data_IF_070720983101
#
_entry.id   IF_070720983101
#
_cell.length_a   1.000
_cell.length_b   1.000
_cell.length_c   1.000
_cell.angle_alpha   90.00
_cell.angle_beta   90.00
_cell.angle_gamma   90.00
#
_symmetry.space_group_name_H-M   'P 1'
#
loop_
_entity.id
_entity.type
_entity.pdbx_description
1 polymer ?
#
# COMPACT_ATOMS: atom_id res chain seq x y z
N UNK A 1 -2.97 -26.40 18.90
CA UNK A 1 -1.59 -26.36 17.30
C UNK A 1 -0.82 -25.23 17.48
N UNK A 2 0.65 -25.95 17.64
CA UNK A 2 1.02 -25.18 17.71
C UNK A 2 1.66 -23.86 16.27
N UNK A 3 1.52 -22.40 16.67
CA UNK A 3 1.90 -22.03 15.32
C UNK A 3 2.91 -21.99 14.63
N UNK A 4 2.58 -22.17 13.26
CA UNK A 4 3.87 -22.34 12.14
C UNK A 4 4.95 -20.96 12.90
N UNK A 5 6.71 -21.71 12.42
CA UNK A 5 7.41 -20.64 12.67
C UNK A 5 7.54 -19.53 11.37
N UNK A 6 8.17 -17.94 11.94
CA UNK A 6 8.68 -17.89 10.54
C UNK A 6 9.95 -17.50 10.17
N UNK A 7 10.01 -17.34 8.51
CA UNK A 7 11.31 -17.91 8.06
C UNK A 7 12.09 -16.42 7.56
N UNK A 8 13.14 -16.76 6.63
CA UNK A 8 13.93 -16.20 6.22
C UNK A 8 14.06 -16.56 4.51
N UNK A 9 13.82 -15.32 3.51
CA UNK A 9 13.39 -15.98 2.54
C UNK A 9 15.08 -15.93 2.05
N UNK A 10 15.85 -14.78 2.68
CA UNK A 10 17.03 -14.50 2.63
C UNK A 10 17.83 -14.30 3.99
N UNK A 11 18.13 -14.94 4.60
CA UNK A 11 18.71 -14.61 5.77
C UNK A 11 20.24 -13.95 5.93
N UNK A 12 21.35 -14.25 4.86
CA UNK A 12 22.07 -13.44 4.71
C UNK A 12 21.63 -11.82 4.57
N UNK A 13 20.73 -11.54 3.60
CA UNK A 13 20.11 -10.09 3.89
C UNK A 13 20.05 -9.74 5.30
N UNK A 14 18.74 -10.42 5.53
CA UNK A 14 18.08 -10.15 6.65
C UNK A 14 18.04 -10.03 8.16
N UNK A 15 19.79 -10.92 7.89
CA UNK A 15 20.00 -10.41 9.16
C UNK A 15 21.30 -9.85 9.13
N UNK A 16 22.20 -9.50 8.38
CA UNK A 16 22.94 -8.70 7.92
C UNK A 16 23.35 -7.24 9.00
N UNK A 17 24.57 -7.55 9.24
CA UNK A 17 24.92 -6.52 10.82
C UNK A 17 24.99 -4.96 9.88
N UNK A 18 24.39 -4.14 10.56
CA UNK A 18 24.13 -2.20 10.52
C UNK A 18 25.17 -1.99 9.41
N UNK A 19 26.74 -2.38 9.72
CA UNK A 19 27.84 -1.29 9.05
C UNK A 19 27.70 -2.09 7.67
N UNK A 20 27.44 -3.56 7.47
CA UNK A 20 27.49 -4.09 6.36
C UNK A 20 26.37 -3.59 5.12
N UNK A 21 24.79 -3.79 6.06
CA UNK A 21 23.40 -3.22 5.50
C UNK A 21 24.24 -1.85 4.73
N UNK A 22 24.52 -1.31 6.05
CA UNK A 22 24.65 0.26 5.07
C UNK A 22 25.62 0.31 3.67
N UNK A 23 26.56 -0.33 4.07
CA UNK A 23 27.73 -0.34 3.23
C UNK A 23 26.95 -1.13 2.13
N UNK A 24 26.01 -2.17 1.66
CA UNK A 24 25.48 -2.60 0.91
C UNK A 24 24.26 -1.83 0.15
N UNK A 25 23.58 -1.09 0.60
CA UNK A 25 22.75 -0.05 0.52
C UNK A 25 22.91 0.87 -0.56
N UNK A 26 24.81 1.06 0.36
CA UNK A 26 24.96 2.28 -0.47
C UNK A 26 25.44 2.52 -1.72
N UNK A 27 26.27 1.22 -1.90
CA UNK A 27 25.90 0.51 -3.04
C UNK A 27 25.01 0.24 -4.13
N UNK A 28 24.38 -0.09 -4.09
CA UNK A 28 22.86 -0.76 -4.63
C UNK A 28 22.16 0.89 -5.19
N UNK A 29 22.33 1.99 -3.97
CA UNK A 29 21.58 3.26 -3.91
C UNK A 29 22.84 4.40 -5.39
N UNK A 30 24.39 3.83 -5.51
CA UNK A 30 24.86 4.45 -6.56
C UNK A 30 25.05 3.91 -7.79
N UNK A 31 24.51 2.43 -7.69
CA UNK A 31 24.11 1.56 -9.36
C UNK A 31 22.74 1.90 -9.78
N UNK A 32 21.97 2.25 -8.69
CA UNK A 32 20.46 2.56 -9.14
C UNK A 32 20.24 4.17 -9.96
N UNK A 33 21.22 5.09 -8.91
CA UNK A 33 21.39 6.30 -9.78
C UNK A 33 21.99 6.46 -10.98
N UNK A 34 23.09 5.55 -11.33
CA UNK A 34 23.63 5.73 -12.54
C UNK A 34 22.76 4.94 -13.58
N UNK A 35 22.21 3.77 -13.50
CA UNK A 35 20.92 3.55 -14.28
C UNK A 35 19.82 4.24 -14.51
N UNK A 36 18.96 5.08 -13.35
CA UNK A 36 18.51 5.74 -13.32
C UNK A 36 18.92 7.18 -14.42
N UNK A 37 19.73 7.64 -13.99
CA UNK A 37 20.32 8.66 -14.71
C UNK A 37 20.58 8.70 -16.29
N UNK A 38 20.94 7.27 -16.09
CA UNK A 38 21.57 6.90 -17.70
C UNK A 38 20.24 6.30 -19.16
N UNK A 39 19.26 6.09 -18.10
CA UNK A 39 17.90 5.21 -18.69
C UNK A 39 16.46 6.01 -18.74
N UNK A 40 16.16 6.72 -17.56
CA UNK A 40 14.96 7.35 -17.14
C UNK A 40 15.31 8.84 -17.31
N UNK A 41 14.20 9.36 -18.52
CA UNK A 41 15.06 10.79 -18.75
C UNK A 41 14.49 11.61 -17.62
N UNK A 42 13.23 11.66 -16.83
CA UNK A 42 12.72 12.30 -15.56
C UNK A 42 13.41 12.00 -14.48
N UNK A 43 14.55 10.93 -14.11
CA UNK A 43 15.76 10.74 -12.71
C UNK A 43 16.57 11.69 -13.25
N UNK A 44 17.15 11.64 -14.60
CA UNK A 44 17.83 12.55 -15.04
C UNK A 44 18.15 14.24 -14.91
N UNK A 45 16.43 14.32 -15.61
CA UNK A 45 16.37 16.10 -15.29
C UNK A 45 16.43 16.61 -13.84
N UNK A 46 15.83 15.43 -12.95
CA UNK A 46 15.51 15.76 -11.54
C UNK A 46 16.85 15.63 -11.06
N UNK A 47 17.74 14.72 -11.34
CA UNK A 47 19.09 15.09 -10.24
C UNK A 47 20.12 16.38 -11.22
N UNK A 48 20.24 16.39 -12.45
CA UNK A 48 20.51 17.61 -13.06
C UNK A 48 19.77 19.43 -12.38
N UNK A 49 18.78 18.94 -12.22
CA UNK A 49 18.28 20.75 -11.96
C UNK A 49 18.76 20.71 -10.03
N UNK A 50 18.76 19.23 -9.68
CA UNK A 50 19.63 19.36 -8.13
C UNK A 50 21.35 19.74 -8.42
N UNK A 51 21.82 19.53 -9.84
CA UNK A 51 22.81 20.16 -10.01
C UNK A 51 23.91 18.33 -9.11
N UNK A 52 23.41 17.43 -9.41
CA UNK A 52 23.87 16.32 -9.41
C UNK A 52 24.53 15.37 -10.67
N UNK A 53 25.63 14.88 -10.77
CA UNK A 53 26.01 14.00 -11.31
C UNK A 53 25.54 12.55 -10.96
N UNK A 54 25.61 11.87 -11.86
CA UNK A 54 25.55 10.39 -11.23
C UNK A 54 26.89 9.83 -10.85
N UNK A 55 28.09 9.95 -10.62
CA UNK A 55 29.40 10.17 -9.87
C UNK A 55 29.20 11.32 -8.40
N UNK A 56 28.39 11.90 -7.99
CA UNK A 56 28.29 12.35 -7.10
C UNK A 56 27.31 11.84 -5.80
N UNK A 57 26.72 10.37 -5.77
CA UNK A 57 26.10 9.75 -5.18
C UNK A 57 26.97 8.39 -4.83
N UNK A 58 27.58 8.49 -3.91
CA UNK A 58 28.24 7.21 -4.10
C UNK A 58 27.71 6.50 -2.49
N UNK A 59 26.93 6.76 -1.62
CA UNK A 59 26.81 6.24 -0.23
C UNK A 59 25.39 6.56 0.12
N UNK A 60 25.27 6.24 1.58
CA UNK A 60 23.76 6.61 1.66
C UNK A 60 24.36 8.50 2.40
N UNK A 61 24.82 8.64 2.94
CA UNK A 61 25.56 10.13 3.32
C UNK A 61 25.08 11.16 2.18
N UNK A 62 25.54 10.51 0.61
CA UNK A 62 24.68 11.24 -0.17
C UNK A 62 23.03 11.76 -0.49
N UNK A 63 22.52 10.37 -0.41
CA UNK A 63 20.64 10.37 -0.08
C UNK A 63 19.95 11.80 -0.25
N UNK A 64 20.21 12.05 0.97
CA UNK A 64 19.34 13.30 1.53
C UNK A 64 19.39 14.74 -0.01
N UNK A 65 20.68 14.71 -0.60
CA UNK A 65 20.46 15.46 -2.20
C UNK A 65 20.06 15.47 -2.99
N UNK A 66 19.44 14.33 -2.88
CA UNK A 66 18.20 13.95 -4.31
C UNK A 66 17.13 14.22 -3.80
N UNK A 67 16.70 15.36 -4.66
CA UNK A 67 15.11 15.73 -3.95
C UNK A 67 13.83 14.69 -4.31
N UNK A 68 12.99 14.77 -3.29
CA UNK A 68 11.99 13.74 -3.56
C UNK A 68 11.01 14.17 -4.23
N UNK A 69 10.56 12.69 -5.22
CA UNK A 69 9.78 12.77 -6.10
C UNK A 69 8.70 12.67 -5.45
N UNK A 70 7.37 13.56 -5.54
CA UNK A 70 6.24 13.00 -4.61
C UNK A 70 5.13 12.10 -5.74
N UNK A 71 4.76 11.35 -4.94
CA UNK A 71 3.83 10.47 -6.08
C UNK A 71 2.52 11.47 -6.46
N UNK A 72 2.01 12.33 -5.90
CA UNK A 72 0.89 13.44 -6.54
C UNK A 72 1.39 14.04 -7.64
N UNK A 73 3.24 13.63 -8.13
CA UNK A 73 3.06 14.62 -9.55
C UNK A 73 3.00 13.80 -10.12
N UNK A 74 2.99 12.53 -10.56
CA UNK A 74 3.09 11.29 -11.20
C UNK A 74 1.94 11.77 -12.44
N UNK A 75 0.61 11.90 -12.12
CA UNK A 75 -0.33 11.89 -13.14
C UNK A 75 0.04 13.26 -13.73
N UNK A 76 0.78 14.44 -13.28
CA UNK A 76 1.34 15.18 -14.47
C UNK A 76 2.29 15.15 -15.20
N UNK A 77 3.24 13.81 -14.60
CA UNK A 77 4.33 13.67 -15.89
C UNK A 77 3.91 12.93 -16.59
N UNK A 78 2.94 11.96 -16.13
CA UNK A 78 2.63 11.20 -16.82
C UNK A 78 1.69 11.37 -18.16
N UNK A 79 0.86 12.80 -17.81
CA UNK A 79 0.49 13.23 -19.07
C UNK A 79 0.98 14.43 -19.67
N UNK A 80 2.45 14.75 -19.62
CA UNK A 80 3.66 15.58 -20.11
C UNK A 80 4.17 14.13 -20.75
N UNK A 81 4.76 13.46 -20.44
CA UNK A 81 5.23 12.24 -21.31
C UNK A 81 5.28 10.78 -20.89
N UNK A 82 3.91 10.33 -22.06
CA UNK A 82 3.43 9.31 -21.81
C UNK A 82 4.48 7.79 -21.84
N UNK A 83 4.16 6.81 -21.81
CA UNK A 83 3.20 5.96 -20.77
C UNK A 83 3.62 6.53 -18.93
N UNK A 84 5.22 6.63 -18.89
CA UNK A 84 5.34 6.53 -17.29
C UNK A 84 5.95 7.41 -16.78
N UNK A 85 5.80 9.26 -17.64
CA UNK A 85 6.53 10.35 -17.24
C UNK A 85 7.87 10.31 -17.34
N UNK A 86 8.56 9.51 -18.15
CA UNK A 86 9.78 9.39 -18.40
C UNK A 86 10.33 8.92 -16.87
N UNK A 87 10.15 8.08 -15.97
CA UNK A 87 10.19 7.20 -14.71
C UNK A 87 10.93 5.77 -15.69
N UNK A 88 10.47 5.58 -16.21
CA UNK A 88 10.89 4.19 -17.20
C UNK A 88 12.38 3.62 -17.36
N UNK A 89 12.72 3.21 -16.72
CA UNK A 89 14.42 2.57 -16.81
C UNK A 89 14.66 1.70 -17.71
N UNK A 90 13.83 1.08 -18.44
CA UNK A 90 14.03 -0.06 -19.35
C UNK A 90 12.98 0.48 -20.73
N UNK A 91 13.20 0.08 -21.61
CA UNK A 91 12.23 0.20 -22.54
C UNK A 91 10.96 -0.66 -22.88
N UNK A 92 9.89 -0.52 -23.63
CA UNK A 92 8.28 -1.01 -23.11
C UNK A 92 8.44 -2.66 -23.09
N UNK A 93 9.45 -2.89 -24.73
CA UNK A 93 9.41 -4.30 -24.95
C UNK A 93 10.02 -5.47 -23.83
N UNK A 94 10.90 -4.30 -22.54
CA UNK A 94 11.36 -5.30 -21.60
C UNK A 94 10.48 -4.95 -20.17
N UNK A 95 9.36 -4.52 -20.40
CA UNK A 95 8.45 -4.74 -19.35
C UNK A 95 7.41 -5.89 -19.44
N UNK A 96 7.09 -6.35 -18.76
CA UNK A 96 6.52 -7.58 -18.20
C UNK A 96 4.76 -7.43 -18.14
N UNK A 97 4.32 -6.62 -17.38
CA UNK A 97 2.65 -5.32 -17.66
C UNK A 97 2.78 -4.22 -17.46
N UNK A 98 2.08 -4.04 -17.37
CA UNK A 98 1.50 -2.13 -17.46
C UNK A 98 0.09 -2.05 -16.58
N UNK A 99 -0.06 -1.74 -15.71
CA UNK A 99 -0.95 -1.10 -14.96
C UNK A 99 -2.01 0.09 -14.74
N UNK A 100 -2.97 0.04 -14.24
CA UNK A 100 -3.25 1.56 -13.64
C UNK A 100 -3.61 1.54 -11.96
N UNK A 101 -3.14 2.15 -10.86
CA UNK A 101 -3.44 1.95 -9.87
C UNK A 101 -4.15 3.43 -9.66
N UNK A 102 -5.00 3.25 -8.63
CA UNK A 102 -5.85 4.98 -7.98
C UNK A 102 -5.23 5.85 -8.28
N UNK A 103 -5.70 6.71 -8.69
CA UNK A 103 -5.06 8.12 -8.84
C UNK A 103 -5.49 9.09 -10.05
N UNK A 104 -5.23 8.43 -11.61
CA UNK A 104 -4.89 7.43 -12.15
C UNK A 104 -3.41 7.62 -11.99
N UNK A 105 -2.68 6.44 -11.50
CA UNK A 105 -1.43 6.61 -11.85
C UNK A 105 -1.08 5.31 -13.10
N UNK A 106 -0.12 5.26 -13.94
CA UNK A 106 0.05 4.28 -14.62
C UNK A 106 1.33 3.38 -14.03
N UNK A 107 1.72 2.26 -13.88
CA UNK A 107 2.90 1.64 -13.45
C UNK A 107 3.33 0.54 -13.69
N UNK A 108 4.32 0.39 -14.61
CA UNK A 108 5.10 -0.75 -15.41
C UNK A 108 5.35 -1.55 -14.12
N UNK A 109 5.46 -3.11 -14.48
CA UNK A 109 6.41 -4.31 -13.95
C UNK A 109 7.26 -4.55 -14.83
N UNK A 110 8.79 -4.89 -14.32
CA UNK A 110 9.75 -5.26 -14.70
C UNK A 110 9.68 -6.62 -14.82
N UNK A 111 10.26 -7.28 -16.12
CA UNK A 111 10.60 -8.76 -15.91
C UNK A 111 11.32 -9.76 -14.78
N UNK A 112 11.37 -10.67 -14.27
CA UNK A 112 11.70 -11.49 -13.20
C UNK A 112 10.54 -12.09 -12.02
N UNK A 113 10.85 -12.81 -11.45
CA UNK A 113 9.70 -13.47 -10.38
C UNK A 113 9.85 -12.29 -9.02
N UNK A 114 8.78 -12.27 -8.65
CA UNK A 114 8.45 -11.15 -7.16
C UNK A 114 9.81 -10.30 -7.75
N UNK A 115 8.79 -8.89 -8.21
CA UNK A 115 9.42 -7.90 -9.13
C UNK A 115 8.93 -7.10 -7.82
N UNK A 116 8.11 -6.61 -6.93
CA UNK A 116 7.56 -6.05 -5.99
C UNK A 116 8.20 -6.64 -4.47
N UNK A 117 8.99 -7.91 -4.35
CA UNK A 117 9.68 -8.19 -3.31
C UNK A 117 9.25 -9.16 -2.12
N UNK A 118 7.73 -9.17 -2.34
CA UNK A 118 6.92 -9.79 -1.26
C UNK A 118 7.54 -11.36 -0.53
N UNK A 119 8.64 -11.61 -1.62
CA UNK A 119 9.03 -13.11 -0.91
C UNK A 119 9.30 -13.07 0.93
N UNK A 120 10.07 -12.10 0.93
CA UNK A 120 10.59 -11.71 2.40
C UNK A 120 9.39 -11.35 3.20
N UNK A 121 8.55 -11.17 2.98
CA UNK A 121 7.36 -10.63 4.09
C UNK A 121 6.94 -12.11 3.86
N UNK A 122 6.27 -12.97 3.10
CA UNK A 122 5.82 -13.93 3.36
C UNK A 122 6.08 -15.12 3.89
N UNK A 123 7.83 -15.38 3.52
CA UNK A 123 8.68 -15.96 3.90
C UNK A 123 8.81 -15.72 6.12
N UNK A 124 8.89 -14.03 6.11
CA UNK A 124 8.83 -14.31 7.74
C UNK A 124 7.02 -14.16 8.27
N UNK A 125 6.14 -14.32 7.73
CA UNK A 125 4.67 -14.81 7.48
C UNK A 125 4.85 -16.49 8.07
N UNK A 126 5.80 -17.22 7.51
CA UNK A 126 5.84 -18.52 7.57
C UNK A 126 5.20 -19.75 6.61
N UNK A 127 4.86 -18.63 5.61
CA UNK A 127 4.49 -19.52 3.90
C UNK A 127 5.50 -20.26 3.43
N UNK A 128 5.15 -21.36 3.09
CA UNK A 128 6.21 -22.00 2.75
C UNK A 128 6.45 -23.08 1.30
N UNK A 129 6.98 -23.69 0.67
CA UNK A 129 7.17 -24.40 -0.48
C UNK A 129 6.02 -25.28 -0.29
N UNK A 130 4.81 -25.42 -1.40
CA UNK A 130 3.92 -26.36 -1.11
C UNK A 130 2.35 -26.11 -0.17
N UNK A 131 2.73 -24.61 0.23
CA UNK A 131 1.22 -23.89 0.63
C UNK A 131 0.63 -23.73 -1.00
N UNK A 132 -0.91 -23.88 -0.24
CA UNK A 132 -1.92 -23.20 -1.45
C UNK A 132 -2.32 -22.11 -0.71
N UNK A 133 -2.09 -21.08 -1.29
CA UNK A 133 -2.43 -19.81 -0.91
C UNK A 133 -4.01 -19.13 -1.78
N UNK A 134 -4.64 -18.62 -1.32
CA UNK A 134 -5.70 -17.63 -1.66
C UNK A 134 -5.53 -16.37 -1.93
N UNK A 135 -5.18 -15.97 -3.35
CA UNK A 135 -4.90 -14.58 -2.98
C UNK A 135 -6.44 -13.95 -3.52
N UNK A 136 -6.49 -13.01 -2.59
CA UNK A 136 -8.51 -12.69 -2.54
C UNK A 136 -7.63 -10.82 -2.79
N UNK A 137 -7.18 -10.31 -4.03
CA UNK A 137 -6.67 -8.98 -4.29
C UNK A 137 -7.24 -9.07 -5.97
N UNK A 138 -7.49 -8.05 -6.41
CA UNK A 138 -7.98 -7.09 -7.78
C UNK A 138 -6.31 -7.45 -8.45
N UNK A 139 -6.43 -8.17 -9.69
CA UNK A 139 -5.79 -8.40 -10.92
C UNK A 139 -6.43 -7.94 -11.91
N UNK A 140 -7.45 -7.02 -12.03
CA UNK A 140 -8.16 -6.31 -12.70
C UNK A 140 -7.49 -5.18 -12.97
N UNK A 141 -6.37 -4.61 -14.18
CA UNK A 141 -5.99 -3.69 -14.28
C UNK A 141 -5.33 -3.05 -13.42
N UNK A 142 -5.02 -3.54 -12.08
CA UNK A 142 -4.18 -3.01 -10.61
C UNK A 142 -2.96 -4.26 -10.67
N UNK A 143 -1.79 -3.44 -10.05
CA UNK A 143 -0.68 -4.85 -9.72
C UNK A 143 -1.34 -5.36 -8.77
N UNK A 144 -2.10 -5.11 -7.77
CA UNK A 144 -2.18 -5.76 -6.07
C UNK A 144 -2.39 -7.44 -6.43
N UNK A 145 -3.30 -7.82 -6.74
CA UNK A 145 -3.53 -9.64 -7.50
C UNK A 145 -2.38 -9.85 -7.69
N UNK A 146 -1.11 -9.12 -8.59
CA UNK A 146 0.28 -9.83 -9.35
C UNK A 146 0.94 -9.61 -7.82
N UNK A 147 1.18 -8.56 -7.13
CA UNK A 147 2.12 -8.42 -6.28
C UNK A 147 1.97 -9.57 -5.55
N UNK A 148 1.17 -10.04 -4.94
CA UNK A 148 0.98 -11.02 -3.73
C UNK A 148 1.42 -12.46 -4.60
N UNK A 149 0.71 -12.69 -5.58
CA UNK A 149 0.55 -13.67 -6.81
C UNK A 149 2.15 -14.23 -6.87
N UNK A 150 2.90 -13.04 -7.17
CA UNK A 150 4.07 -13.60 -7.48
C UNK A 150 5.39 -13.31 -6.19
N UNK A 151 5.04 -13.05 -5.49
CA UNK A 151 5.86 -13.17 -3.98
C UNK A 151 5.49 -14.08 -3.61
N UNK A 152 4.02 -14.92 -3.47
CA UNK A 152 3.47 -16.05 -2.74
C UNK A 152 4.52 -17.49 -3.94
N UNK A 153 4.44 -17.43 -4.74
CA UNK A 153 5.34 -18.05 -6.14
C UNK A 153 6.39 -18.43 -5.82
N UNK A 154 7.17 -17.03 -5.59
CA UNK A 154 8.62 -16.85 -5.74
C UNK A 154 9.39 -18.06 -3.86
N UNK A 155 8.06 -17.93 -3.33
CA UNK A 155 8.64 -18.88 -1.71
C UNK A 155 8.05 -20.39 -1.95
N UNK A 156 7.81 -20.99 -3.51
CA UNK A 156 7.37 -21.93 -3.92
C UNK A 156 5.93 -22.27 -3.52
N UNK A 157 5.16 -21.21 -3.68
CA UNK A 157 3.86 -21.82 -2.75
C UNK A 157 3.19 -21.89 -4.43
N UNK A 158 1.75 -22.81 -4.35
CA UNK A 158 0.44 -22.80 -5.30
C UNK A 158 -0.23 -21.74 -5.08
N UNK A 159 -0.52 -20.35 -6.19
CA UNK A 159 -1.43 -19.93 -6.03
C UNK A 159 -2.66 -19.81 -6.59
N UNK A 160 -4.27 -19.69 -5.47
CA UNK A 160 -5.38 -19.37 -6.26
C UNK A 160 -5.43 -17.84 -6.59
N UNK A 161 -5.74 -17.61 -7.39
CA UNK A 161 -5.88 -16.42 -8.10
C UNK A 161 -7.40 -15.64 -8.03
N UNK A 162 -7.93 -15.70 -6.32
CA UNK A 162 -9.65 -15.86 -6.44
C UNK A 162 -9.88 -14.07 -6.76
N UNK A 163 -9.11 -13.09 -6.79
CA UNK A 163 -9.41 -11.71 -7.01
C UNK A 163 -10.35 -11.23 -5.91
N UNK A 164 -11.27 -10.39 -6.44
CA UNK A 164 -12.17 -9.57 -5.30
C UNK A 164 -13.72 -9.69 -5.66
N UNK A 165 -14.48 -9.65 -4.53
CA UNK A 165 -15.90 -10.05 -4.45
C UNK A 165 -15.77 -12.02 -4.82
N UNK A 166 -17.19 -11.98 -5.45
CA UNK A 166 -17.14 -13.67 -5.75
C UNK A 166 -17.11 -14.20 -4.34
N UNK A 167 -17.28 -14.02 -3.39
CA UNK A 167 -17.07 -14.91 -1.73
C UNK A 167 -17.22 -16.20 -1.96
N UNK A 168 -18.24 -16.75 -1.93
CA UNK A 168 -18.87 -18.19 -2.21
C UNK A 168 -18.01 -18.72 -2.92
N UNK A 169 -17.75 -18.33 -4.52
CA UNK A 169 -16.91 -18.92 -4.76
C UNK A 169 -15.37 -19.30 -5.15
N UNK A 170 -15.16 -18.55 -4.10
CA UNK A 170 -13.53 -18.39 -3.32
C UNK A 170 -13.39 -19.15 -1.97
N UNK A 171 -14.53 -19.31 -1.50
CA UNK A 171 -14.73 -20.59 -0.50
C UNK A 171 -14.86 -21.75 -1.18
N UNK A 172 -15.43 -21.97 -1.53
CA UNK A 172 -15.71 -23.15 -2.60
C UNK A 172 -14.32 -24.08 -3.21
N UNK A 173 -13.78 -22.96 -4.01
CA UNK A 173 -12.48 -23.44 -4.68
C UNK A 173 -11.34 -23.65 -3.35
N UNK A 174 -10.65 -22.71 -2.47
CA UNK A 174 -10.16 -23.04 -1.34
C UNK A 174 -10.71 -23.85 -0.58
N UNK A 175 -11.52 -23.97 -0.60
CA UNK A 175 -11.86 -25.74 0.60
C UNK A 175 -11.68 -26.82 -0.28
N UNK A 176 -11.90 -26.68 -1.50
CA UNK A 176 -11.93 -28.02 -2.50
C UNK A 176 -9.94 -28.20 -2.73
N UNK A 177 -9.46 -27.10 -2.98
CA UNK A 177 -8.07 -26.88 -3.13
C UNK A 177 -6.81 -27.07 -1.60
N UNK A 178 -8.11 -27.17 -0.65
CA UNK A 178 -7.24 -26.92 0.91
C UNK A 178 -6.79 -26.09 1.00
N UNK A 179 -6.34 -25.18 0.67
CA UNK A 179 -5.74 -23.30 1.01
C UNK A 179 -5.18 -23.18 2.20
N UNK A 180 -4.07 -23.43 2.13
CA UNK A 180 -3.65 -23.51 3.83
C UNK A 180 -2.35 -21.90 4.11
N UNK A 181 -2.96 -21.25 3.24
CA UNK A 181 -2.26 -19.66 3.47
C UNK A 181 -3.48 -18.53 3.19
N UNK A 182 -3.54 -17.79 3.32
CA UNK A 182 -4.40 -16.58 2.56
C UNK A 182 -3.57 -15.47 2.12
N UNK A 183 -3.66 -14.24 1.13
CA UNK A 183 -3.13 -13.24 1.07
C UNK A 183 -4.17 -12.38 0.59
N UNK A 184 -4.44 -11.18 1.00
CA UNK A 184 -5.14 -9.98 0.55
C UNK A 184 -5.55 -8.72 1.92
N UNK A 185 -6.86 -8.22 1.88
CA UNK A 185 -7.25 -7.49 2.79
C UNK A 185 -7.54 -8.63 4.01
N UNK A 186 -7.75 -7.89 5.07
CA UNK A 186 -7.82 -8.75 6.45
C UNK A 186 -9.05 -9.23 6.96
N UNK A 187 -10.28 -7.44 6.50
CA UNK A 187 -11.43 -7.48 6.54
C UNK A 187 -12.11 -8.61 5.41
N UNK A 188 -11.63 -8.94 4.19
CA UNK A 188 -12.28 -9.99 3.63
C UNK A 188 -11.63 -11.56 4.25
N UNK A 189 -10.78 -11.63 4.52
CA UNK A 189 -10.33 -12.77 5.44
C UNK A 189 -11.45 -13.48 5.87
N UNK A 190 -11.43 -12.08 7.20
CA UNK A 190 -12.69 -11.96 8.56
C UNK A 190 -13.95 -12.82 7.77
N UNK A 191 -14.37 -12.12 6.49
CA UNK A 191 -15.87 -12.89 5.66
C UNK A 191 -15.45 -14.01 5.42
N UNK A 192 -14.79 -14.33 4.49
CA UNK A 192 -14.13 -15.48 4.41
C UNK A 192 -14.78 -16.71 4.86
N UNK A 193 -13.58 -16.44 6.62
CA UNK A 193 -13.78 -17.43 7.53
C UNK A 193 -15.29 -17.74 7.99
N UNK A 194 -16.05 -16.56 8.19
CA UNK A 194 -17.35 -16.86 8.86
C UNK A 194 -18.20 -17.17 7.72
N UNK A 195 -18.32 -16.73 7.16
CA UNK A 195 -19.32 -17.74 5.52
C UNK A 195 -18.84 -19.18 5.43
N UNK A 196 -17.65 -19.46 5.41
CA UNK A 196 -16.98 -20.73 5.43
C UNK A 196 -17.68 -21.53 6.34
N UNK A 197 -17.40 -21.04 7.60
CA UNK A 197 -17.97 -22.06 9.02
C UNK A 197 -19.22 -21.60 9.11
N UNK A 198 -20.07 -20.86 8.31
CA UNK A 198 -21.96 -21.03 8.72
C UNK A 198 -22.38 -21.93 7.99
N UNK A 199 -21.32 -22.12 6.21
CA UNK A 199 -21.55 -22.57 5.21
C UNK A 199 -21.39 -24.42 5.39
N UNK A 200 -20.57 -24.86 6.66
CA UNK A 200 -19.73 -26.13 6.64
C UNK A 200 -19.03 -26.12 5.91
N UNK A 201 -18.14 -25.65 5.41
CA UNK A 201 -16.99 -25.79 4.61
C UNK A 201 -15.50 -25.14 4.86
N UNK A 202 -15.00 -26.49 5.04
CA UNK A 202 -13.33 -26.06 6.08
C UNK A 202 -12.37 -24.94 4.87
N UNK A 203 -11.71 -24.23 6.04
CA UNK A 203 -11.11 -23.30 4.71
C UNK A 203 -9.58 -23.62 6.17
N UNK A 204 -9.01 -24.87 5.68
CA UNK A 204 -7.79 -25.18 6.33
C UNK A 204 -6.81 -23.81 6.74
N UNK A 205 -7.02 -22.48 6.32
CA UNK A 205 -6.08 -21.70 6.23
C UNK A 205 -5.35 -21.21 7.82
N UNK A 206 -4.14 -21.55 7.58
CA UNK A 206 -3.17 -21.61 8.86
C UNK A 206 -2.44 -20.05 9.16
N UNK A 207 -2.00 -19.53 8.15
CA UNK A 207 -1.21 -18.46 7.82
C UNK A 207 -1.71 -17.45 7.12
N UNK A 208 -1.91 -16.39 7.39
CA UNK A 208 -2.33 -15.20 6.51
C UNK A 208 -1.30 -13.49 6.66
N UNK A 209 -0.78 -13.65 5.29
CA UNK A 209 -0.35 -11.66 5.31
C UNK A 209 -1.14 -11.28 4.89
N UNK A 210 -1.52 -10.03 5.23
CA UNK A 210 -2.55 -8.90 4.89
C UNK A 210 -1.67 -7.94 5.10
N UNK A 211 -2.62 -7.34 3.45
CA UNK A 211 -2.51 -5.62 3.16
C UNK A 211 -3.06 -4.74 2.55
N UNK A 212 -2.94 -3.69 2.25
CA UNK A 212 -4.19 -2.75 1.17
C UNK A 212 -4.98 -2.34 2.53
N UNK A 213 -5.23 -2.77 3.91
CA UNK A 213 -6.42 -2.31 4.71
C UNK A 213 -5.06 -2.40 6.05
N UNK A 214 -5.36 -1.36 7.14
CA UNK A 214 -4.94 -1.34 8.77
C UNK A 214 -5.70 -3.13 9.66
N UNK A 215 -4.62 -3.79 10.44
CA UNK A 215 -5.00 -4.57 10.81
C UNK A 215 -4.93 -4.14 12.46
N UNK A 216 -6.47 -3.57 12.80
CA UNK A 216 -6.77 -3.61 14.45
C UNK A 216 -6.24 -5.06 14.95
N UNK A 217 -5.56 -4.78 16.03
CA UNK A 217 -5.42 -5.47 17.52
C UNK A 217 -6.69 -6.08 17.71
N UNK A 218 -7.79 -5.50 17.56
CA UNK A 218 -8.96 -6.62 17.42
C UNK A 218 -9.59 -7.31 16.68
N UNK A 219 -9.54 -7.02 15.00
CA UNK A 219 -9.41 -7.93 14.00
C UNK A 219 -8.53 -8.88 14.09
N UNK A 220 -7.57 -8.97 14.30
CA UNK A 220 -6.08 -10.02 14.10
C UNK A 220 -6.73 -10.74 15.25
N UNK A 221 -6.82 -10.74 17.10
CA UNK A 221 -7.32 -11.35 17.93
C UNK A 221 -8.76 -12.12 17.49
N UNK A 222 -9.62 -11.32 16.51
CA UNK A 222 -10.71 -12.34 15.77
C UNK A 222 -10.97 -13.05 15.28
N UNK A 223 -9.32 -12.89 14.05
CA UNK A 223 -9.25 -13.84 13.16
C UNK A 223 -8.51 -15.10 13.24
N UNK A 224 -7.01 -14.64 14.49
CA UNK A 224 -6.30 -15.70 15.34
C UNK A 224 -7.60 -16.30 15.92
N UNK A 225 -8.53 -16.31 16.78
CA UNK A 225 -10.01 -16.97 17.15
C UNK A 225 -10.36 -18.59 15.91
N UNK A 226 -10.18 -17.89 14.65
CA UNK A 226 -9.89 -19.03 13.71
C UNK A 226 -8.54 -19.84 13.51
N UNK A 227 -8.10 -19.56 14.04
CA UNK A 227 -6.84 -20.15 14.20
C UNK A 227 -5.94 -19.85 13.23
N UNK A 228 -5.97 -19.09 12.96
CA UNK A 228 -5.01 -18.39 11.70
C UNK A 228 -4.47 -17.03 12.40
N UNK A 229 -3.18 -17.63 11.54
CA UNK A 229 -1.93 -16.40 12.01
C UNK A 229 -1.87 -15.28 11.31
N UNK A 230 -2.39 -14.22 11.48
CA UNK A 230 -2.00 -12.63 10.87
C UNK A 230 -0.81 -12.29 10.46
N UNK A 231 -0.35 -11.84 10.27
CA UNK A 231 0.79 -10.69 9.81
C UNK A 231 0.49 -9.67 8.87
N UNK A 232 0.88 -8.39 9.30
CA UNK A 232 0.82 -7.51 7.37
C UNK A 232 1.85 -7.15 7.53
N UNK A 233 1.81 -6.13 6.22
CA UNK A 233 2.59 -5.60 5.47
C UNK A 233 2.24 -3.71 5.04
N UNK A 234 3.20 -3.23 5.24
CA UNK A 234 3.41 -1.70 4.45
C UNK A 234 4.01 -1.99 2.75
N UNK A 235 3.30 -1.63 1.77
CA UNK A 235 3.64 -1.50 0.45
C UNK A 235 2.56 -0.46 -0.38
N UNK A 236 3.40 -0.10 -1.32
CA UNK A 236 2.52 0.83 -2.61
C UNK A 236 2.40 -0.22 -4.30
N UNK A 237 1.63 0.27 -4.85
CA UNK A 237 1.61 -0.29 -6.25
C UNK A 237 3.07 0.05 -6.87
N UNK A 238 3.08 1.52 -6.68
CA UNK A 238 4.71 2.06 -7.26
C UNK A 238 6.26 1.32 -7.00
N UNK A 239 6.32 1.01 -5.51
CA UNK A 239 7.33 0.31 -4.77
C UNK A 239 7.35 -0.68 -4.57
N UNK A 240 6.28 -1.81 -4.28
CA UNK A 240 6.09 -3.01 -3.68
C UNK A 240 6.24 -2.83 -2.44
N UNK A 241 6.71 -3.52 -2.04
CA UNK A 241 6.84 -3.99 -0.37
C UNK A 241 7.98 -3.17 0.28
N UNK A 242 7.36 -2.51 1.12
CA UNK A 242 8.85 -1.54 2.04
C UNK A 242 8.68 -1.98 3.07
N UNK A 243 8.05 -2.60 4.37
CA UNK A 243 8.19 -3.19 5.35
C UNK A 243 6.54 -4.16 5.74
N UNK A 244 7.36 -5.01 6.58
CA UNK A 244 6.96 -6.45 6.68
C UNK A 244 6.63 -6.76 8.80
N UNK A 245 5.53 -7.10 8.96
CA UNK A 245 5.93 -8.22 10.54
C UNK A 245 6.28 -9.23 10.38
N UNK A 246 7.10 -9.52 11.41
CA UNK A 246 7.68 -10.71 11.39
C UNK A 246 7.03 -11.50 12.82
N UNK A 247 7.19 -12.83 13.16
CA UNK A 247 6.22 -13.10 14.22
C UNK A 247 6.29 -12.98 15.68
N UNK A 248 7.48 -11.83 15.99
CA UNK A 248 7.49 -11.01 17.25
C UNK A 248 6.78 -10.26 17.02
N UNK A 249 6.39 -9.34 16.27
CA UNK A 249 5.28 -8.10 16.29
C UNK A 249 6.07 -6.88 16.44
N UNK A 250 5.35 -6.12 17.24
CA UNK A 250 5.78 -5.07 17.56
C UNK A 250 6.72 -4.13 16.23
N UNK A 251 5.50 -3.89 15.29
CA UNK A 251 6.32 -2.94 14.14
C UNK A 251 6.39 -3.63 13.03
N UNK A 252 6.99 -3.47 11.85
CA UNK A 252 7.49 -3.87 10.58
C UNK A 252 8.69 -3.54 10.25
N UNK A 253 9.70 -4.41 10.10
CA UNK A 253 10.84 -4.50 9.42
C UNK A 253 10.62 -3.43 8.23
N UNK A 254 11.70 -2.74 7.94
CA UNK A 254 11.95 -2.73 6.58
C UNK A 254 12.10 -3.43 5.67
N UNK A 255 12.29 -3.47 4.68
CA UNK A 255 12.71 -4.44 3.77
C UNK A 255 13.97 -4.36 3.01
N UNK A 256 14.64 -5.30 3.31
CA UNK A 256 16.22 -5.36 3.13
C UNK A 256 16.75 -4.95 1.70
N UNK A 257 15.83 -4.88 0.63
CA UNK A 257 16.01 -4.51 -1.01
C UNK A 257 15.68 -3.02 -0.78
N UNK A 258 15.13 -2.07 -0.05
CA UNK A 258 14.93 -0.94 -0.55
C UNK A 258 15.57 0.17 1.16
N UNK A 259 15.67 1.31 0.29
CA UNK A 259 15.90 2.15 1.78
C UNK A 259 14.74 2.62 1.64
N UNK A 260 14.49 2.94 3.17
CA UNK A 260 12.92 3.97 3.83
C UNK A 260 13.29 4.85 4.49
N UNK A 261 13.00 6.36 3.97
CA UNK A 261 13.00 7.14 4.91
C UNK A 261 12.10 7.95 5.82
N UNK A 262 12.24 8.09 6.64
CA UNK A 262 11.03 8.69 7.63
C UNK A 262 11.46 10.47 7.37
N UNK A 263 10.86 11.00 6.55
CA UNK A 263 11.34 12.59 6.89
C UNK A 263 10.20 13.30 7.47
N UNK A 264 10.60 14.22 8.39
CA UNK A 264 9.91 15.41 9.29
C UNK A 264 9.21 16.19 7.78
N UNK A 265 7.65 16.51 8.19
CA UNK A 265 7.00 17.42 7.22
C UNK A 265 7.21 18.96 7.28
N UNK A 266 7.49 19.34 8.20
CA UNK A 266 8.11 21.01 7.91
C UNK A 266 9.65 20.62 7.78
N UNK A 267 10.80 20.00 7.88
CA UNK A 267 12.10 20.61 7.34
C UNK A 267 12.52 19.67 6.81
N UNK A 268 11.79 18.73 5.83
CA UNK A 268 11.83 17.27 5.30
C UNK A 268 13.30 16.72 5.29
N UNK A 269 13.59 16.85 6.44
CA UNK A 269 15.08 15.75 6.88
C UNK A 269 14.34 14.93 7.92
N UNK A 270 14.98 13.70 8.21
CA UNK A 270 15.07 12.58 8.83
C UNK A 270 14.36 12.96 9.74
N UNK A 271 13.14 12.36 9.87
CA UNK A 271 12.74 12.45 11.61
C UNK A 271 13.06 11.52 12.85
N UNK A 272 13.52 12.03 14.11
CA UNK A 272 13.89 11.39 15.49
C UNK A 272 12.95 10.16 15.31
N UNK A 273 13.72 9.00 15.62
CA UNK A 273 12.80 7.89 16.04
C UNK A 273 11.74 7.75 17.08
N UNK A 274 10.50 7.55 16.47
CA UNK A 274 9.22 7.95 17.43
C UNK A 274 8.64 9.12 16.95
N UNK A 275 9.05 10.03 16.06
CA UNK A 275 8.32 11.32 15.49
C UNK A 275 7.81 10.70 14.41
N UNK A 276 6.18 11.20 13.91
CA UNK A 276 6.29 11.48 12.80
C UNK A 276 6.65 12.13 11.40
N UNK A 277 6.56 11.10 10.15
CA UNK A 277 7.13 11.93 9.26
C UNK A 277 6.62 11.33 8.18
N UNK A 278 6.82 11.84 6.54
CA UNK A 278 6.40 11.07 5.24
C UNK A 278 7.61 10.19 5.01
N UNK A 279 6.66 8.47 4.72
CA UNK A 279 7.81 7.45 4.40
C UNK A 279 8.10 8.43 2.73
N UNK A 280 9.07 7.85 2.61
CA UNK A 280 9.72 8.10 1.23
C UNK A 280 10.85 6.97 1.07
N UNK A 281 10.84 6.32 0.04
CA UNK A 281 11.52 5.64 -0.30
C UNK A 281 12.15 5.50 -1.73
N UNK A 282 13.39 4.21 -1.71
CA UNK A 282 13.97 4.33 -3.00
C UNK A 282 14.21 2.36 -3.37
N UNK A 283 13.90 2.75 -4.25
CA UNK A 283 14.16 0.48 -4.54
C UNK A 283 14.96 0.56 -6.12
N UNK A 284 15.50 -0.29 -5.67
CA UNK A 284 16.71 -1.03 -6.46
C UNK A 284 15.99 -1.39 -8.26
N UNK A 285 15.48 -1.23 -8.46
CA UNK A 285 14.96 -1.31 -9.79
C UNK A 285 15.35 -1.28 -11.22
N UNK A 286 15.06 -1.91 -11.76
CA UNK A 286 15.94 -1.21 -13.09
C UNK A 286 15.00 -0.90 -14.17
N UNK A 287 13.19 -1.07 -14.02
CA UNK A 287 12.48 -0.69 -15.06
C UNK A 287 11.78 0.04 -14.10
N UNK A 288 11.68 0.43 -13.08
CA UNK A 288 11.02 1.51 -12.36
C UNK A 288 11.55 2.14 -11.47
N UNK A 289 13.32 2.77 -11.75
CA UNK A 289 14.22 3.02 -10.40
C UNK A 289 13.66 4.60 -9.83
N UNK A 290 12.60 4.37 -8.92
CA UNK A 290 12.53 4.97 -7.99
C UNK A 290 12.97 5.87 -7.45
N UNK A 291 13.74 6.85 -7.16
CA UNK A 291 14.43 7.44 -6.43
C UNK A 291 14.11 8.33 -5.40
N UNK A 292 14.52 8.48 -4.26
CA UNK A 292 13.28 9.29 -3.13
C UNK A 292 11.96 9.35 -3.23
N UNK A 293 11.18 8.67 -3.36
CA UNK A 293 9.71 8.51 -3.85
C UNK A 293 9.00 8.72 -2.32
N UNK A 294 8.30 10.29 -2.36
CA UNK A 294 7.34 10.49 -1.00
C UNK A 294 6.01 9.80 -1.64
N UNK A 295 6.00 8.98 -0.86
CA UNK A 295 4.33 8.25 -0.58
C UNK A 295 3.41 8.60 -0.17
N UNK A 296 3.39 9.56 0.47
CA UNK A 296 2.18 10.57 0.39
C UNK A 296 1.60 9.68 2.10
N UNK A 297 2.21 8.65 2.88
CA UNK A 297 1.81 7.94 4.08
C UNK A 297 2.66 8.73 5.01
N UNK A 298 2.21 8.33 6.31
CA UNK A 298 3.38 9.01 7.53
C UNK A 298 2.99 8.00 8.58
N UNK A 299 4.42 8.01 8.79
CA UNK A 299 4.48 6.54 9.80
C UNK A 299 6.15 7.47 11.13
N UNK A 300 6.47 6.66 11.96
CA UNK A 300 7.37 7.00 12.59
C UNK A 300 8.85 5.72 12.95
N UNK A 301 9.56 5.88 12.31
CA UNK A 301 10.57 4.43 13.05
C UNK A 301 10.38 4.18 14.55
N UNK A 302 10.17 3.23 14.77
CA UNK A 302 10.25 2.78 16.03
C UNK A 302 11.73 2.77 16.38
N UNK A 303 11.90 2.84 17.84
CA UNK A 303 13.31 3.32 18.63
C UNK A 303 14.07 1.60 18.24
N UNK A 304 15.05 2.14 18.08
CA UNK A 304 16.18 0.83 17.33
C UNK A 304 15.93 -0.44 19.09
N UNK A 305 15.93 -1.39 18.22
CA UNK A 305 15.76 -2.59 19.39
C UNK A 305 16.12 -3.96 18.35
N UNK A 306 17.07 -4.36 19.08
CA UNK A 306 17.25 -6.04 18.56
C UNK A 306 15.76 -7.14 18.41
N UNK A 307 15.21 -7.45 17.29
CA UNK A 307 13.48 -8.24 16.87
C UNK A 307 14.59 -10.13 17.49
N UNK A 308 14.13 -10.23 18.71
CA UNK A 308 13.85 -11.63 18.88
C UNK A 308 13.81 -12.81 17.68
N UNK A 309 13.27 -12.54 16.41
CA UNK A 309 13.25 -13.20 15.20
C UNK A 309 14.47 -13.50 14.61
N UNK A 310 15.53 -12.39 14.97
CA UNK A 310 17.25 -12.39 14.27
C UNK A 310 17.25 -11.03 13.21
N UNK A 311 16.00 -10.77 13.01
CA UNK A 311 16.23 -9.58 11.76
C UNK A 311 16.91 -8.26 12.49
N UNK A 312 17.76 -7.78 11.52
CA UNK A 312 18.78 -6.56 12.17
C UNK A 312 18.16 -5.20 11.57
N UNK A 313 17.16 -5.09 10.16
CA UNK A 313 16.58 -3.95 9.58
C UNK A 313 16.18 -3.33 10.58
N UNK A 314 15.85 -1.56 11.19
CA UNK A 314 15.35 -0.85 11.71
C UNK A 314 13.45 -1.37 10.95
N UNK A 315 12.74 -1.06 12.27
CA UNK A 315 11.20 -0.86 11.79
C UNK A 315 10.54 0.30 11.98
N UNK A 316 9.85 0.41 11.21
CA UNK A 316 8.48 1.00 11.00
C UNK A 316 7.29 0.71 12.27
N UNK A 317 7.04 1.78 13.27
CA UNK A 317 6.16 1.40 14.36
C UNK A 317 4.69 1.43 13.71
N UNK A 318 4.03 1.77 12.56
CA UNK A 318 2.79 1.31 11.88
C UNK A 318 2.92 2.89 11.31
N UNK A 319 1.86 2.54 9.99
CA UNK A 319 0.94 3.98 9.37
C UNK A 319 0.26 4.73 10.68
N UNK A 320 0.63 6.16 10.49
CA UNK A 320 -0.39 7.55 10.95
C UNK A 320 -1.07 7.92 10.60
N UNK A 321 -1.52 7.88 8.97
CA UNK A 321 -2.09 8.54 8.10
C UNK A 321 -1.58 9.08 7.06
N UNK A 322 -2.05 10.13 6.24
CA UNK A 322 -1.58 10.50 5.02
C UNK A 322 -0.86 12.22 5.08
N UNK A 323 0.03 12.58 3.88
CA UNK A 323 0.36 13.75 3.53
C UNK A 323 -0.82 14.05 3.25
N UNK A 324 -1.94 15.31 3.52
CA UNK A 324 -2.62 15.97 2.92
C UNK A 324 -4.06 14.88 2.78
N UNK A 325 -5.24 15.34 1.83
CA UNK A 325 -6.79 14.93 1.90
C UNK A 325 -7.01 13.87 1.49
N UNK A 326 -5.83 12.55 1.38
CA UNK A 326 -6.48 11.74 0.67
C UNK A 326 -6.97 10.59 1.57
N UNK A 327 -7.96 10.29 1.71
CA UNK A 327 -8.32 8.53 2.79
C UNK A 327 -8.27 6.87 2.22
N UNK A 328 -7.98 6.41 3.05
CA UNK A 328 -8.03 4.83 1.88
C UNK A 328 -8.99 4.25 2.29
N UNK A 329 -10.48 3.78 1.99
CA UNK A 329 -11.49 3.55 2.45
C UNK A 329 -11.57 2.19 1.57
N UNK A 330 -11.96 1.05 2.21
CA UNK A 330 -12.01 -0.14 1.33
C UNK A 330 -10.96 -0.52 0.55
N UNK A 331 -9.63 -0.35 0.55
CA UNK A 331 -8.76 -0.36 -0.43
C UNK A 331 -8.49 0.81 -1.45
N UNK A 332 -9.79 1.80 -1.55
CA UNK A 332 -9.47 2.93 -2.64
C UNK A 332 -8.99 4.16 -2.03
N UNK A 333 -8.14 4.93 -2.89
CA UNK A 333 -7.97 6.48 -2.24
C UNK A 333 -8.93 6.99 -2.75
N UNK A 334 -9.67 7.92 -1.41
CA UNK A 334 -10.45 8.64 -1.89
C UNK A 334 -10.13 10.25 -1.37
N UNK A 335 -9.78 11.06 -1.95
CA UNK A 335 -9.74 12.43 -2.13
C UNK A 335 -10.32 13.65 -1.91
N UNK A 336 -10.40 14.33 -0.77
CA UNK A 336 -12.34 15.16 -0.95
C UNK A 336 -11.65 16.13 -2.07
N UNK A 337 -10.82 16.53 -2.79
CA UNK A 337 -10.63 17.44 -3.64
C UNK A 337 -11.73 16.44 -5.56
N UNK A 338 -10.97 14.92 -5.26
CA UNK A 338 -11.99 13.87 -5.76
C UNK A 338 -13.63 14.54 -5.73
N UNK A 339 -14.22 14.18 -4.76
CA UNK A 339 -15.85 14.89 -3.96
C UNK A 339 -16.16 15.79 -4.04
N UNK A 340 -15.01 16.66 -4.12
CA UNK A 340 -16.03 18.33 -4.43
C UNK A 340 -15.64 18.65 -6.34
N UNK A 341 -14.73 17.81 -7.03
CA UNK A 341 -15.03 17.90 -8.46
C UNK A 341 -16.20 17.17 -9.10
N UNK A 342 -16.78 15.84 -8.46
CA UNK A 342 -18.03 15.58 -8.55
C UNK A 342 -18.99 15.87 -8.41
N UNK A 343 -19.22 16.76 -6.76
CA UNK A 343 -20.19 17.43 -6.67
C UNK A 343 -20.64 18.79 -7.06
N UNK A 344 -20.08 19.37 -7.84
CA UNK A 344 -19.39 20.57 -8.65
C UNK A 344 -20.40 20.60 -10.18
N UNK A 345 -20.59 19.14 -10.07
CA UNK A 345 -21.41 18.33 -11.75
C UNK A 345 -22.97 18.95 -11.37
N UNK A 346 -23.03 19.30 -9.88
CA UNK A 346 -24.22 19.42 -9.69
C UNK A 346 -24.98 20.57 -8.70
N UNK A 347 -25.60 21.14 -9.56
CA UNK A 347 -25.96 22.83 -9.04
C UNK A 347 -26.53 22.87 -8.29
N UNK A 348 -27.16 21.70 -7.56
CA UNK A 348 -28.06 22.00 -6.32
C UNK A 348 -26.94 22.03 -5.05
N UNK A 349 -25.91 21.56 -5.35
CA UNK A 349 -24.59 21.08 -3.79
C UNK A 349 -24.03 22.26 -3.81
N UNK A 350 -23.98 22.85 -2.59
CA UNK A 350 -23.52 23.94 -2.40
C UNK A 350 -22.17 23.88 -1.91
N UNK A 351 -21.76 22.94 -0.96
CA UNK A 351 -20.49 22.04 -0.32
C UNK A 351 -20.71 21.03 0.20
N UNK A 352 -19.94 19.67 -0.25
CA UNK A 352 -19.68 18.53 0.64
C UNK A 352 -18.76 18.33 1.32
N UNK A 353 -18.46 17.33 2.30
CA UNK A 353 -17.76 17.05 3.14
C UNK A 353 -17.56 15.23 3.29
N UNK A 354 -16.96 14.53 2.72
CA UNK A 354 -16.34 13.12 2.88
C UNK A 354 -16.39 12.83 4.56
N UNK A 355 -16.93 11.90 5.32
CA UNK A 355 -16.63 11.29 6.44
C UNK A 355 -16.65 9.61 6.81
N UNK A 356 -15.24 9.94 7.01
CA UNK A 356 -14.82 8.47 6.94
C UNK A 356 -15.12 7.59 8.61
N UNK A 357 -15.68 6.77 8.58
CA UNK A 357 -15.67 5.86 10.00
C UNK A 357 -15.90 4.38 9.51
N UNK A 358 -15.37 3.68 10.77
CA UNK A 358 -15.17 2.28 11.08
C UNK A 358 -16.30 1.17 11.66
N UNK A 359 -16.75 0.84 11.58
CA UNK A 359 -17.77 -0.43 12.24
C UNK A 359 -17.64 -1.55 11.86
N UNK A 360 -17.51 -2.32 12.78
CA UNK A 360 -17.80 -4.21 12.91
C UNK A 360 -16.01 -4.10 11.46
N UNK A 361 -15.41 -3.81 11.76
CA UNK A 361 -14.23 -3.66 11.17
C UNK A 361 -14.13 -2.83 9.49
N UNK A 362 -15.74 -2.75 9.18
CA UNK A 362 -15.58 -2.21 7.89
C UNK A 362 -15.02 -0.95 7.55
N UNK A 363 -15.10 -0.51 6.88
CA UNK A 363 -14.99 1.30 6.58
C UNK A 363 -16.18 1.71 5.90
N UNK A 364 -16.72 2.62 6.49
CA UNK A 364 -17.84 3.09 5.86
C UNK A 364 -17.60 4.65 5.35
N UNK A 365 -18.42 5.36 3.92
CA UNK A 365 -17.45 7.03 4.21
C UNK A 365 -19.22 7.07 3.70
N UNK A 366 -19.22 8.06 4.35
CA UNK A 366 -20.44 8.98 4.45
C UNK A 366 -19.88 10.29 3.74
N UNK A 367 -20.87 11.06 2.75
CA UNK A 367 -20.99 12.23 2.27
C UNK A 367 -21.86 12.96 2.63
N UNK A 368 -21.61 13.95 2.98
CA UNK A 368 -22.71 15.00 3.65
C UNK A 368 -22.20 16.37 2.64
N UNK A 369 -23.45 16.51 1.58
CA UNK A 369 -24.11 17.56 0.50
C UNK A 369 -24.67 18.69 1.17
N UNK A 370 -24.47 19.78 1.30
CA UNK A 370 -25.43 21.07 1.25
C UNK A 370 -25.97 21.35 0.15
N UNK A 371 -27.32 21.56 0.98
CA UNK A 371 -28.35 21.72 -0.54
C UNK A 371 -29.27 23.20 -0.24
N UNK A 372 -29.08 23.91 -0.99
CA UNK A 372 -29.72 25.67 -0.81
C UNK A 372 -31.71 25.20 -0.91
N UNK A 373 -31.76 23.95 -0.26
CA UNK A 373 -33.43 24.01 0.46
C UNK A 373 -33.80 22.65 -0.12
N UNK A 374 -35.11 22.16 0.81
CA UNK A 374 -35.95 21.09 0.73
C UNK A 374 -36.46 20.35 -0.37
N UNK A 375 -36.52 21.49 -1.62
CA UNK A 375 -37.22 21.34 -2.71
C UNK A 375 -36.45 20.37 -4.16
N UNK A 376 -35.14 20.11 -3.36
CA UNK A 376 -33.80 19.65 -4.22
C UNK A 376 -33.69 17.87 -4.14
N UNK A 377 -34.17 17.85 -2.82
CA UNK A 377 -34.12 16.08 -2.90
C UNK A 377 -34.35 15.15 -3.20
N UNK A 378 -35.34 14.98 -4.08
CA UNK A 378 -36.08 13.87 -4.60
C UNK A 378 -35.02 12.37 -5.11
N UNK A 379 -33.97 12.81 -6.39
CA UNK A 379 -33.28 11.38 -6.40
C UNK A 379 -31.62 11.91 -6.54
N UNK A 380 -31.91 12.94 -5.82
CA UNK A 380 -29.97 13.97 -5.50
C UNK A 380 -28.99 13.27 -4.85
N UNK A 381 -29.63 12.74 -4.04
CA UNK A 381 -28.62 11.51 -2.98
C UNK A 381 -28.36 10.67 -4.14
N UNK A 382 -29.24 9.92 -4.41
CA UNK A 382 -28.85 8.55 -5.33
C UNK A 382 -28.00 9.01 -6.48
N UNK A 383 -28.14 10.23 -7.39
CA UNK A 383 -27.44 10.45 -8.42
C UNK A 383 -26.05 11.00 -8.14
N UNK A 384 -25.78 11.38 -6.83
CA UNK A 384 -24.65 12.07 -6.20
C UNK A 384 -23.89 10.99 -5.86
N UNK A 385 -24.45 9.51 -4.90
CA UNK A 385 -23.93 8.62 -5.06
C UNK A 385 -23.01 7.71 -6.01
N UNK A 386 -24.02 7.57 -7.00
CA UNK A 386 -23.56 6.85 -7.95
C UNK A 386 -22.70 7.79 -9.00
N UNK A 387 -22.32 8.44 -8.92
CA UNK A 387 -21.18 9.55 -9.71
C UNK A 387 -20.25 9.78 -8.78
N UNK A 388 -20.42 9.68 -7.66
CA UNK A 388 -19.14 9.52 -6.55
C UNK A 388 -18.48 8.09 -7.08
N UNK A 389 -19.67 6.95 -6.77
CA UNK A 389 -18.74 5.56 -7.26
C UNK A 389 -18.26 5.45 -8.00
N UNK A 390 -18.80 5.90 -9.37
CA UNK A 390 -17.98 6.03 -11.03
C UNK A 390 -16.73 6.66 -10.45
N UNK A 391 -16.84 7.60 -9.92
CA UNK A 391 -15.21 8.46 -9.90
C UNK A 391 -13.79 7.59 -8.78
N UNK A 392 -14.47 7.38 -7.56
CA UNK A 392 -13.96 7.12 -6.26
C UNK A 392 -13.77 5.54 -6.45
N UNK A 393 -14.35 5.03 -7.14
CA UNK A 393 -14.48 3.69 -6.95
C UNK A 393 -15.41 2.60 -5.77
N UNK A 394 -15.54 3.52 -4.91
CA UNK A 394 -16.41 3.41 -3.49
C UNK A 394 -17.64 3.54 -3.30
N UNK A 395 -18.23 2.97 -3.32
CA UNK A 395 -20.27 3.46 -2.89
C UNK A 395 -20.15 4.23 -1.95
N UNK A 396 -20.02 5.57 -1.41
CA UNK A 396 -20.17 6.41 -0.16
C UNK A 396 -21.97 6.25 0.09
N UNK A 397 -22.09 6.48 1.21
CA UNK A 397 -23.64 6.69 1.77
C UNK A 397 -23.97 8.74 1.56
N UNK A 398 -24.77 8.61 0.56
CA UNK A 398 -25.11 10.68 0.70
C UNK A 398 -26.10 10.52 1.70
N UNK A 399 -25.52 11.98 2.37
CA UNK A 399 -26.58 12.35 3.33
C UNK A 399 -26.86 14.55 2.66
N UNK A 400 -27.80 14.47 2.24
CA UNK A 400 -28.64 15.92 2.48
C UNK A 400 -28.57 16.32 3.86
N UNK A 401 -27.88 17.65 3.70
CA UNK A 401 -27.62 18.49 5.02
C UNK A 401 -27.84 19.88 4.18
N UNK A 402 -28.88 20.72 5.56
CA UNK A 402 -29.20 22.13 5.09
C UNK A 402 -27.16 22.55 5.06
N UNK A 403 -27.67 24.06 4.02
CA UNK A 403 -26.65 25.45 4.18
C UNK A 403 -26.31 25.61 5.71
N UNK A 404 -24.84 25.69 6.34
CA UNK A 404 -24.30 25.85 7.31
C UNK A 404 -23.85 24.47 8.06
N UNK A 405 -24.22 23.45 7.50
CA UNK A 405 -24.06 22.08 8.78
C UNK A 405 -22.72 21.48 8.17
N UNK A 406 -21.87 21.74 7.53
CA UNK A 406 -20.82 21.91 7.08
C UNK A 406 -19.25 23.13 7.77
N UNK A 407 -18.71 22.75 8.86
CA UNK A 407 -18.34 23.69 9.88
C UNK A 407 -17.61 25.07 8.70
N UNK A 408 -17.44 26.62 8.92
CA UNK A 408 -16.32 27.14 8.32
C UNK A 408 -14.52 26.45 8.64
N UNK A 409 -14.13 25.74 7.42
CA UNK A 409 -12.64 25.59 7.88
C UNK A 409 -12.47 24.12 7.67
N UNK A 410 -13.87 23.52 7.71
CA UNK A 410 -13.79 21.67 7.90
C UNK A 410 -13.12 21.40 6.63
N UNK A 411 -11.85 20.10 7.55
CA UNK A 411 -11.18 18.98 5.92
C UNK A 411 -12.52 18.64 4.83
N UNK A 412 -11.83 18.56 4.08
CA UNK A 412 -12.80 18.33 2.12
C UNK A 412 -13.15 16.65 3.45
N UNK A 413 -11.87 15.76 3.42
CA UNK A 413 -11.95 14.22 3.70
C UNK A 413 -11.71 14.43 5.36
N UNK A 414 -12.63 13.89 6.00
CA UNK A 414 -12.82 14.04 7.87
C UNK A 414 -12.44 11.70 7.77
N UNK A 415 -11.08 12.06 8.66
CA UNK A 415 -11.41 10.59 9.21
C UNK A 415 -11.25 10.10 10.71
N UNK A 416 -12.33 9.53 10.87
CA UNK A 416 -12.30 9.46 12.10
C UNK A 416 -12.87 8.16 12.59
N UNK A 417 -11.52 7.43 11.77
CA UNK A 417 -11.70 5.92 11.96
C UNK A 417 -10.77 5.82 13.61
N UNK A 418 -10.95 4.76 14.54
CA UNK A 418 -10.31 4.92 15.20
C UNK A 418 -9.41 3.24 15.80
N UNK A 419 -8.53 3.45 15.26
CA UNK A 419 -7.39 2.29 15.58
C UNK A 419 -7.47 1.33 16.90
N UNK A 420 -8.43 0.55 17.70
CA UNK A 420 -8.24 0.13 18.67
C UNK A 420 -7.35 -1.66 19.03
#
# INVERSE_FOLDING_TARGET
MALRPGGFFDARLETMPEPERRAWLGERLADTVRHAYARAPRARRTLEAAGLAPTDVRGLEDLPRIPVTRKDDLPAFQAAEAPFGGLAGVPLERLARAFMSPGPIYDPQGAGADFWRFRHAFAAAGFRAGDVVLVSASYHLTPLGFMLDDGARAVGCVTIPGGVGQTELQIKVASWLRATAYTGTPSFLLTLLQKAREAGLPLPIEVAFVIAEMLPESLRTELEGFGVRVLQGYGTADLGCLAYECTEKGGWHIHPECIVEVLDLETGREAAPGQPGEIVATVFDEAYPLLRFGTGDIAALAPAARCACGRTAPKIAGLLGRVGDAVKVKGMFVRGAQVEAVAKRFPEVARVQAIVTREAHQDRLEVVAEVAGPGSAGDLAARLAEALREEIKVRPEVRLAATGTIPAGAKRIDDRRVWK
#
